data_IF_928102440132
#
_entry.id   IF_928102440132
#
_cell.length_a   1.000
_cell.length_b   1.000
_cell.length_c   1.000
_cell.angle_alpha   90.00
_cell.angle_beta   90.00
_cell.angle_gamma   90.00
#
_symmetry.space_group_name_H-M   'P 1'
#
loop_
_entity.id
_entity.type
_entity.pdbx_description
1 polymer ?
#
# COMPACT_ATOMS: atom_id res chain seq x y z
N UNK A 1 10.29 2.40 12.88
CA UNK A 1 10.31 4.28 12.99
C UNK A 1 10.41 4.93 11.71
N UNK A 2 9.84 5.28 10.77
CA UNK A 2 9.89 5.73 9.80
C UNK A 2 11.05 7.27 9.32
N UNK A 3 11.40 7.21 8.21
CA UNK A 3 12.18 7.68 7.92
C UNK A 3 11.13 9.30 7.14
N UNK A 4 11.75 10.47 7.76
CA UNK A 4 10.92 11.72 7.73
C UNK A 4 10.93 11.75 6.02
N UNK A 5 11.31 11.45 5.10
CA UNK A 5 11.55 11.84 3.65
C UNK A 5 10.49 10.88 2.80
N UNK A 6 10.03 9.98 3.50
CA UNK A 6 8.70 9.38 2.54
C UNK A 6 8.60 8.40 2.68
N UNK A 7 8.75 7.30 2.68
CA UNK A 7 8.62 5.76 2.77
C UNK A 7 8.76 5.44 4.42
N UNK A 8 7.96 4.08 4.40
CA UNK A 8 7.80 3.65 5.86
C UNK A 8 8.18 2.32 5.45
N UNK A 9 9.44 1.74 4.84
CA UNK A 9 9.69 0.65 4.29
C UNK A 9 9.46 -0.93 5.67
N UNK A 10 9.89 -0.77 6.95
CA UNK A 10 9.42 -1.42 7.82
C UNK A 10 8.11 -1.70 8.35
N UNK A 11 7.00 -0.73 8.08
CA UNK A 11 5.66 -1.12 7.99
C UNK A 11 5.37 -1.72 7.41
N UNK A 12 5.50 -1.45 5.67
CA UNK A 12 5.33 -2.23 4.32
C UNK A 12 5.63 -3.25 4.59
N UNK A 13 6.48 -3.52 4.99
CA UNK A 13 6.99 -5.49 4.97
C UNK A 13 6.16 -5.96 6.05
N UNK A 14 5.95 -5.34 7.54
CA UNK A 14 5.13 -5.90 8.79
C UNK A 14 3.74 -6.04 8.06
N UNK A 15 2.86 -5.15 7.27
CA UNK A 15 1.91 -5.64 6.82
C UNK A 15 1.82 -6.41 5.60
N UNK A 16 2.92 -6.99 5.00
CA UNK A 16 2.84 -7.70 3.84
C UNK A 16 2.87 -8.91 4.69
N UNK A 17 3.64 -9.44 5.84
CA UNK A 17 3.91 -10.58 6.81
C UNK A 17 2.79 -10.11 7.14
N UNK A 18 1.70 -9.51 7.45
CA UNK A 18 0.31 -9.64 8.33
C UNK A 18 -0.57 -10.23 6.78
N UNK A 19 -0.42 -9.77 5.81
CA UNK A 19 -1.16 -10.04 4.71
C UNK A 19 -1.00 -12.09 4.49
N UNK A 20 0.42 -12.21 4.34
CA UNK A 20 0.39 -13.52 3.89
C UNK A 20 0.50 -14.40 5.26
N UNK A 21 0.45 -13.90 6.46
CA UNK A 21 0.10 -15.14 7.73
C UNK A 21 -1.30 -15.40 7.50
N UNK A 22 -2.24 -14.05 7.53
CA UNK A 22 -3.46 -14.25 7.30
C UNK A 22 -4.34 -15.03 5.91
N UNK A 23 -3.60 -15.14 5.06
CA UNK A 23 -4.22 -15.45 3.76
C UNK A 23 -3.48 -16.43 3.12
N UNK A 24 -2.20 -16.96 3.56
CA UNK A 24 -1.33 -17.79 2.91
C UNK A 24 -0.49 -17.13 1.82
N UNK A 25 -1.16 -16.23 0.83
CA UNK A 25 -0.23 -15.76 -0.60
C UNK A 25 -0.70 -14.24 -0.67
N UNK A 26 -0.23 -13.63 -1.70
CA UNK A 26 -0.30 -12.10 -1.88
C UNK A 26 -0.79 -12.20 -2.93
N UNK A 27 -0.54 -13.66 -3.77
CA UNK A 27 -0.92 -13.42 -5.36
C UNK A 27 -2.59 -13.67 -5.69
N UNK A 28 -2.80 -12.87 -6.35
CA UNK A 28 -4.38 -12.98 -6.80
C UNK A 28 -5.56 -12.33 -6.07
N UNK A 29 -4.70 -11.70 -4.81
CA UNK A 29 -5.48 -10.50 -4.26
C UNK A 29 -6.13 -9.02 -4.82
N UNK A 30 -7.41 -9.14 -4.40
CA UNK A 30 -8.09 -7.55 -4.93
C UNK A 30 -7.77 -7.05 -3.46
N UNK A 31 -6.44 -5.82 -3.56
CA UNK A 31 -6.59 -5.33 -2.52
C UNK A 31 -7.55 -3.52 -2.00
N UNK A 32 -8.22 -3.19 -1.57
CA UNK A 32 -8.47 -1.98 -1.34
C UNK A 32 -7.41 -0.75 -0.36
N UNK A 33 -7.44 -0.15 -1.24
CA UNK A 33 -6.97 1.20 -0.26
C UNK A 33 -7.84 2.28 0.14
N UNK A 34 -7.79 2.99 1.21
CA UNK A 34 -9.32 3.45 1.55
C UNK A 34 -8.98 4.72 2.42
N UNK A 35 -8.99 5.78 2.23
CA UNK A 35 -8.48 7.16 3.18
C UNK A 35 -7.86 7.69 2.20
N UNK A 36 -7.01 8.96 3.22
CA UNK A 36 -6.21 9.95 2.63
C UNK A 36 -4.82 8.93 2.29
N UNK A 37 -4.96 8.61 0.61
CA UNK A 37 -3.66 7.86 -0.35
C UNK A 37 -3.15 9.21 -0.78
N UNK A 38 -3.37 10.83 -0.18
CA UNK A 38 -2.25 11.45 -0.59
C UNK A 38 -0.72 11.77 -0.02
N UNK A 39 -1.61 11.79 1.36
CA UNK A 39 -0.34 11.86 2.10
C UNK A 39 0.14 10.83 2.91
N UNK A 40 -0.91 9.31 2.77
CA UNK A 40 -0.68 8.24 3.47
C UNK A 40 0.68 7.70 2.80
N UNK A 41 1.64 7.80 3.84
CA UNK A 41 3.05 7.33 3.09
C UNK A 41 3.39 5.50 3.56
N UNK A 42 2.07 5.03 4.39
CA UNK A 42 2.18 3.39 4.49
C UNK A 42 1.99 3.18 3.19
N UNK A 43 0.42 3.30 3.19
CA UNK A 43 -0.04 3.19 1.85
C UNK A 43 0.75 3.12 0.66
N UNK A 44 1.23 4.21 0.62
CA UNK A 44 2.72 4.62 -0.90
C UNK A 44 3.41 3.48 -0.54
N UNK A 45 4.13 3.21 0.51
CA UNK A 45 5.54 2.04 0.58
C UNK A 45 4.44 0.35 0.59
N UNK A 46 3.66 0.19 1.05
CA UNK A 46 2.72 -0.71 0.58
C UNK A 46 2.19 -0.90 -0.46
N UNK A 47 1.80 -0.12 -1.26
CA UNK A 47 1.29 -0.14 -2.49
C UNK A 47 2.86 -0.58 -3.47
N UNK A 48 4.22 0.09 -3.39
CA UNK A 48 4.79 0.15 -3.92
C UNK A 48 5.56 -1.25 -3.84
N UNK A 49 5.33 -2.31 -2.51
CA UNK A 49 6.00 -3.43 -2.49
C UNK A 49 4.74 -4.11 -3.14
N UNK A 50 3.51 -3.63 -3.31
CA UNK A 50 2.58 -4.90 -3.64
C UNK A 50 2.60 -4.92 -5.42
N UNK A 51 2.88 -4.05 -5.38
CA UNK A 51 3.09 -3.91 -6.99
C UNK A 51 4.07 -5.10 -7.83
N UNK A 52 4.71 -5.57 -6.50
CA UNK A 52 5.69 -6.61 -7.52
C UNK A 52 4.68 -8.11 -7.52
N UNK A 53 3.35 -8.18 -6.92
CA UNK A 53 2.77 -9.41 -6.97
C UNK A 53 1.57 -9.27 -8.12
N UNK A 54 1.21 -9.96 -8.40
CA UNK A 54 0.13 -10.35 -9.70
C UNK A 54 -1.00 -10.47 -8.60
N UNK A 55 -1.40 -8.83 -8.12
CA UNK A 55 -2.80 -7.86 -7.04
C UNK A 55 -3.00 -6.94 -8.25
N UNK A 56 -4.85 -7.05 -7.82
CA UNK A 56 -5.53 -6.11 -8.27
C UNK A 56 -5.82 -4.71 -6.89
N UNK A 57 -5.35 -3.53 -7.06
CA UNK A 57 -6.02 -2.56 -6.86
C UNK A 57 -7.12 -2.02 -6.85
N UNK A 58 -8.11 -1.40 -5.95
CA UNK A 58 -8.60 -0.38 -5.73
C UNK A 58 -8.47 0.49 -4.92
N UNK A 59 -8.52 2.21 -5.40
CA UNK A 59 -8.28 3.04 -4.23
C UNK A 59 -9.53 4.02 -4.13
N UNK A 60 -10.04 4.08 -3.07
CA UNK A 60 -11.10 4.80 -2.60
C UNK A 60 -10.55 5.85 -1.67
N UNK A 61 -10.78 7.38 -2.52
CA UNK A 61 -10.68 8.46 -1.72
C UNK A 61 -11.68 9.79 -1.92
N UNK A 62 -11.82 10.59 -1.28
CA UNK A 62 -12.43 11.93 -1.61
C UNK A 62 -11.23 12.35 -2.89
N UNK A 63 -12.07 12.78 -3.72
CA UNK A 63 -10.91 13.69 -4.78
C UNK A 63 -9.72 14.27 -4.45
N UNK A 64 -9.53 15.15 -3.08
CA UNK A 64 -8.43 16.07 -3.16
C UNK A 64 -7.25 14.87 -2.07
N UNK A 65 -7.49 13.66 -2.18
CA UNK A 65 -6.96 12.39 -1.16
C UNK A 65 -6.38 11.51 -2.10
N UNK A 66 -6.82 11.70 -3.79
CA UNK A 66 -6.41 10.62 -4.91
C UNK A 66 -4.64 10.42 -4.26
N UNK A 67 -4.56 9.09 -5.16
CA UNK A 67 -3.23 8.46 -4.72
C UNK A 67 -2.51 9.21 -5.82
N UNK A 68 -1.28 9.75 -5.60
CA UNK A 68 -0.74 10.20 -6.24
C UNK A 68 -0.04 9.34 -7.48
N UNK A 69 0.04 9.49 -8.70
CA UNK A 69 0.31 9.46 -10.07
C UNK A 69 1.82 9.06 -10.17
N UNK A 70 2.76 9.26 -9.40
CA UNK A 70 4.36 8.78 -8.96
C UNK A 70 4.01 7.22 -8.20
N UNK A 71 3.07 7.22 -7.33
CA UNK A 71 3.01 6.13 -6.92
C UNK A 71 2.36 4.94 -7.57
N UNK A 72 1.74 4.79 -8.81
CA UNK A 72 1.31 4.15 -9.97
C UNK A 72 1.93 3.67 -10.72
#
# INVERSE_FOLDING_TARGET
AGDGVGEHPTQALLDLYTIVEGLGEVGGLKVAMVGDLKFGRTVHSLTKLLVNYPVEFAFVSPENLRMPKDVL
#
